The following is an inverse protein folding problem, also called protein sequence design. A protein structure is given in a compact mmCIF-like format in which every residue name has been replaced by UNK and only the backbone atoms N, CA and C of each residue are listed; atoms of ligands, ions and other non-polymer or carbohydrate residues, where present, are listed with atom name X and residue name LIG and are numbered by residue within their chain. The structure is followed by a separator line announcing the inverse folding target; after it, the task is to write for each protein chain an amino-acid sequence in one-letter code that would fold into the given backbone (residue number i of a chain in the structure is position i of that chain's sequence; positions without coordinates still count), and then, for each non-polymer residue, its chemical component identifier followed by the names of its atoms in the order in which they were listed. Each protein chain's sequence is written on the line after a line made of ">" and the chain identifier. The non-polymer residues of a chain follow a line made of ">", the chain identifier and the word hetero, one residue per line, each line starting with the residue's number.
data_IF_538003775998
#
_entry.id   IF_538003775998
#
_cell.length_a   1.000
_cell.length_b   1.000
_cell.length_c   1.000
_cell.angle_alpha   90.00
_cell.angle_beta   90.00
_cell.angle_gamma   90.00
#
_symmetry.space_group_name_H-M   'P 1'
#
loop_
_entity.id
_entity.type
_entity.pdbx_description
1 polymer ?
#
# COMPACT_ATOMS: atom_id res chain seq x y z
N UNK A 1 -19.31 -14.27 -9.81
CA UNK A 1 -18.52 -13.19 -9.85
C UNK A 1 -16.79 -14.21 -9.77
N UNK A 2 -16.59 -14.66 -10.71
CA UNK A 2 -15.03 -15.89 -10.09
C UNK A 2 -14.24 -14.58 -10.02
N UNK A 3 -14.21 -13.27 -9.91
CA UNK A 3 -13.41 -12.74 -9.59
C UNK A 3 -12.47 -12.54 -7.76
N UNK A 4 -11.03 -12.87 -7.83
CA UNK A 4 -10.17 -12.96 -6.64
C UNK A 4 -11.17 -11.42 -5.37
N UNK A 5 -11.19 -11.92 -4.14
CA UNK A 5 -11.51 -10.88 -3.19
C UNK A 5 -10.62 -10.82 -2.56
N UNK A 6 -10.13 -9.49 -2.32
CA UNK A 6 -8.97 -8.92 -1.48
C UNK A 6 -9.66 -8.33 -0.39
N UNK A 7 -9.53 -8.27 0.64
CA UNK A 7 -9.71 -7.49 2.07
C UNK A 7 -8.44 -6.68 2.31
N UNK A 8 -8.88 -5.19 2.55
CA UNK A 8 -7.73 -4.38 3.13
C UNK A 8 -8.30 -3.68 4.19
N UNK A 9 -8.14 -3.67 5.72
CA UNK A 9 -8.21 -2.79 6.51
C UNK A 9 -8.25 -0.88 5.69
N UNK A 10 -7.56 -0.71 5.32
CA UNK A 10 -7.20 0.87 4.83
C UNK A 10 -8.22 0.68 4.39
N UNK A 11 -9.16 0.05 3.73
CA UNK A 11 -10.06 0.70 2.77
C UNK A 11 -11.48 1.19 3.72
N UNK A 12 -11.84 2.41 3.05
CA UNK A 12 -13.05 2.79 3.42
C UNK A 12 -14.34 2.04 3.50
N UNK A 13 -14.92 1.86 4.91
CA UNK A 13 -16.09 0.61 5.27
C UNK A 13 -17.28 1.08 3.95
N UNK A 14 -17.04 1.67 3.21
CA UNK A 14 -18.43 2.00 2.68
C UNK A 14 -18.17 1.79 0.96
N UNK A 15 -16.71 1.39 0.97
CA UNK A 15 -16.47 1.46 -0.78
C UNK A 15 -16.21 0.34 -1.10
N UNK A 16 -16.12 -0.01 -2.40
CA UNK A 16 -15.85 -1.61 -2.74
C UNK A 16 -14.62 -0.65 -4.25
N UNK A 17 -13.93 -1.33 -4.36
CA UNK A 17 -13.12 -1.03 -5.98
C UNK A 17 -13.16 -2.42 -6.56
N UNK A 18 -13.59 -2.30 -7.92
CA UNK A 18 -13.35 -3.67 -8.88
C UNK A 18 -12.15 -3.05 -9.93
N UNK A 19 -11.05 -3.63 -10.02
CA UNK A 19 -10.33 -3.45 -10.51
C UNK A 19 -9.34 -4.58 -11.20
N UNK A 20 -8.63 -4.41 -12.43
CA UNK A 20 -7.54 -5.06 -12.66
C UNK A 20 -6.17 -4.44 -12.41
N UNK A 21 -5.86 -4.59 -10.72
CA UNK A 21 -4.70 -4.33 -9.69
C UNK A 21 -3.42 -4.20 -10.65
N UNK A 22 -3.17 -5.33 -11.83
CA UNK A 22 -2.00 -5.49 -12.04
C UNK A 22 -1.50 -4.18 -13.54
N UNK A 23 -2.79 -4.09 -14.15
CA UNK A 23 -2.88 -2.74 -14.69
C UNK A 23 -2.98 -1.26 -14.72
N UNK A 24 -3.83 -1.06 -13.87
CA UNK A 24 -3.98 -0.21 -13.33
C UNK A 24 -2.98 0.62 -12.09
N UNK A 25 -2.58 -0.25 -11.54
CA UNK A 25 -1.61 0.14 -10.38
C UNK A 25 0.35 -0.30 -10.35
N UNK A 26 1.28 1.20 -10.50
CA UNK A 26 2.47 0.92 -10.48
C UNK A 26 3.33 0.85 -9.12
N UNK A 27 3.12 -0.16 -7.99
CA UNK A 27 4.13 -0.24 -7.45
C UNK A 27 5.57 0.22 -7.47
N UNK A 28 7.03 0.78 -7.33
CA UNK A 28 8.07 0.76 -7.57
C UNK A 28 8.70 1.27 -6.51
N UNK A 29 9.84 0.15 -6.00
CA UNK A 29 10.96 0.23 -5.29
C UNK A 29 12.30 0.82 -5.82
N UNK A 30 12.08 1.60 -5.00
CA UNK A 30 13.44 2.69 -5.40
C UNK A 30 15.06 2.34 -5.11
N UNK A 31 15.04 2.42 -3.66
CA UNK A 31 15.84 1.62 -2.85
C UNK A 31 15.83 0.46 -2.01
N UNK A 32 15.89 -0.38 -1.79
CA UNK A 32 15.51 -1.88 -1.37
C UNK A 32 16.01 -1.46 0.50
N UNK A 33 15.18 -2.71 0.95
CA UNK A 33 15.49 -2.19 2.08
C UNK A 33 16.72 -1.84 2.79
N UNK A 34 17.09 -0.73 3.66
CA UNK A 34 18.71 -1.21 4.45
C UNK A 34 18.40 -0.46 5.53
N UNK A 35 19.15 -1.22 6.45
CA UNK A 35 19.37 -1.39 8.23
C UNK A 35 20.54 -0.84 8.43
N UNK A 36 20.43 0.15 9.31
CA UNK A 36 21.50 0.46 9.85
C UNK A 36 21.35 0.29 11.17
N UNK A 37 22.54 -0.06 11.93
CA UNK A 37 22.30 -0.42 13.40
C UNK A 37 23.64 0.56 14.22
N UNK A 38 23.14 1.81 15.12
CA UNK A 38 23.69 2.80 15.73
C UNK A 38 23.82 2.25 16.91
N UNK A 39 24.75 2.02 17.62
CA UNK A 39 25.16 1.89 18.80
C UNK A 39 26.13 3.36 19.39
N UNK A 40 26.69 3.85 18.95
CA UNK A 40 26.98 4.98 19.87
C UNK A 40 25.60 6.26 20.07
N UNK A 41 24.78 6.59 19.38
CA UNK A 41 23.73 7.72 19.77
C UNK A 41 23.27 7.37 21.18
N UNK A 42 22.84 6.11 21.48
CA UNK A 42 21.85 6.14 22.33
C UNK A 42 22.13 5.10 23.64
N UNK A 43 23.18 5.17 24.43
CA UNK A 43 23.64 4.12 24.93
C UNK A 43 22.72 4.01 26.10
N UNK A 44 22.95 2.82 27.04
CA UNK A 44 22.95 1.51 26.59
C UNK A 44 22.77 0.26 25.21
N UNK A 45 21.81 1.18 24.85
CA UNK A 45 20.90 0.52 23.42
C UNK A 45 21.37 0.72 21.98
N UNK A 46 20.94 -0.66 21.39
CA UNK A 46 21.95 -0.53 19.61
C UNK A 46 20.35 -0.14 19.26
N UNK A 47 20.68 1.36 18.62
CA UNK A 47 18.84 1.31 17.57
C UNK A 47 19.29 0.80 16.00
N UNK A 48 18.32 0.24 15.51
CA UNK A 48 18.10 -0.39 13.93
C UNK A 48 17.05 0.79 13.65
N UNK A 49 17.63 1.86 12.52
CA UNK A 49 16.89 2.24 12.02
C UNK A 49 16.68 1.20 10.33
N UNK A 50 15.55 1.16 10.42
CA UNK A 50 15.32 0.40 8.87
C UNK A 50 14.61 1.55 7.68
N UNK A 51 14.90 1.66 6.59
CA UNK A 51 14.91 2.55 5.94
C UNK A 51 14.46 2.07 4.32
N UNK A 52 13.19 2.27 3.82
CA UNK A 52 12.69 1.43 2.15
C UNK A 52 11.81 2.83 2.04
N UNK A 53 12.51 3.02 0.36
CA UNK A 53 11.45 3.80 -0.16
C UNK A 53 10.83 3.60 -1.58
N UNK A 54 9.30 2.97 -0.78
CA UNK A 54 8.96 2.56 -2.50
C UNK A 54 7.96 3.76 -2.54
N UNK A 55 7.39 3.98 -4.06
CA UNK A 55 6.60 4.61 -4.33
C UNK A 55 5.30 3.80 -5.25
N UNK A 56 4.44 4.47 -5.62
CA UNK A 56 3.21 4.04 -6.68
C UNK A 56 2.68 5.37 -7.21
N UNK A 57 1.81 5.00 -8.28
CA UNK A 57 1.07 5.52 -9.34
C UNK A 57 -0.24 4.67 -9.85
N UNK A 58 -1.32 5.14 -10.08
CA UNK A 58 -2.29 4.79 -10.90
C UNK A 58 -1.72 5.52 -11.88
N UNK A 59 -1.39 3.89 -13.11
CA UNK A 59 -0.90 3.97 -14.58
C UNK A 59 -2.14 4.30 -15.32
N UNK A 60 -3.53 3.22 -15.38
CA UNK A 60 -4.60 3.63 -15.89
C UNK A 60 -5.95 3.64 -14.83
N UNK A 61 -6.35 4.54 -15.07
CA UNK A 61 -7.77 4.77 -14.12
C UNK A 61 -8.81 3.98 -14.96
N UNK A 62 -8.78 4.09 -16.12
CA UNK A 62 -10.25 3.29 -17.29
C UNK A 62 -10.35 2.22 -16.07
N UNK A 63 -8.96 1.09 -15.83
CA UNK A 63 -9.10 0.22 -15.51
C UNK A 63 -9.50 -0.24 -14.00
N UNK A 64 -9.97 0.97 -13.39
CA UNK A 64 -10.42 0.75 -12.20
C UNK A 64 -12.24 1.69 -11.83
N UNK A 65 -13.01 0.85 -11.27
CA UNK A 65 -14.02 1.04 -10.57
C UNK A 65 -14.26 1.08 -9.50
N UNK A 66 -14.57 2.09 -8.53
CA UNK A 66 -15.17 2.83 -7.52
C UNK A 66 -16.79 2.19 -7.36
N UNK A 67 -16.89 1.55 -6.63
CA UNK A 67 -18.49 1.48 -5.81
C UNK A 67 -18.79 2.13 -4.34
N UNK A 68 -19.75 3.29 -4.32
CA UNK A 68 -20.29 3.87 -2.86
C UNK A 68 -21.29 3.14 -2.48
N UNK A 69 -20.99 2.51 -1.61
CA UNK A 69 -22.27 1.83 -0.88
C UNK A 69 -23.37 2.86 -0.45
N UNK A 70 -24.34 2.98 -0.88
CA UNK A 70 -25.15 4.61 -0.15
C UNK A 70 -25.93 3.64 0.82
N UNK A 71 -25.55 3.72 2.03
CA UNK A 71 -26.25 2.78 3.21
C UNK A 71 -27.49 4.32 3.65
N UNK A 72 -28.84 3.63 2.96
CA UNK A 72 -30.03 4.35 3.29
C UNK A 72 -30.33 3.96 4.66
N UNK A 73 -30.08 4.29 6.04
CA UNK A 73 -30.52 4.18 7.05
C UNK A 73 -29.92 5.41 7.57
#
# INVERSE_FOLDING_TARGET
>A
MGIPVYQSADMPPTMIAVADFKQAYKIVDNRGMRILRDPYTNKPYVRFFVTKRVGGEVVNTSAIKLLKIASKY
#
